data_IF_923020414649
#
_entry.id   IF_923020414649
#
_cell.length_a   1.000
_cell.length_b   1.000
_cell.length_c   1.000
_cell.angle_alpha   90.00
_cell.angle_beta   90.00
_cell.angle_gamma   90.00
#
_symmetry.space_group_name_H-M   'P 1'
#
loop_
_entity.id
_entity.type
_entity.pdbx_description
1 polymer ?
#
# COMPACT_ATOMS: atom_id res chain seq x y z
N UNK A 1 -37.36 -1.90 8.45
CA UNK A 1 -36.35 -1.36 7.26
C UNK A 1 -35.95 0.14 8.01
N UNK A 2 -36.43 1.27 8.89
CA UNK A 2 -35.76 2.15 9.54
C UNK A 2 -34.94 1.64 10.65
N UNK A 3 -35.01 0.42 11.45
CA UNK A 3 -33.63 0.18 12.34
C UNK A 3 -32.95 -0.25 11.50
N UNK A 4 -32.79 -0.91 10.02
CA UNK A 4 -31.61 -1.39 9.76
C UNK A 4 -30.91 -0.17 8.97
N UNK A 5 -31.51 0.75 8.67
CA UNK A 5 -30.96 2.14 8.07
C UNK A 5 -30.61 2.97 9.39
N UNK A 6 -30.83 3.18 10.34
CA UNK A 6 -29.97 3.72 11.63
C UNK A 6 -28.83 2.88 11.63
N UNK A 7 -28.38 1.38 11.75
CA UNK A 7 -27.68 0.89 12.04
C UNK A 7 -26.58 0.73 10.75
N UNK A 8 -27.41 0.58 9.57
CA UNK A 8 -26.57 1.30 8.79
C UNK A 8 -25.17 2.74 8.72
N UNK A 9 -26.20 3.72 9.28
CA UNK A 9 -25.55 4.83 9.10
C UNK A 9 -24.48 4.53 10.37
N UNK A 10 -24.87 4.49 11.70
CA UNK A 10 -24.03 4.49 12.78
C UNK A 10 -22.27 3.79 12.18
N UNK A 11 -22.42 2.65 11.48
CA UNK A 11 -21.33 2.07 10.96
C UNK A 11 -20.41 3.24 9.96
N UNK A 12 -21.36 3.89 9.32
CA UNK A 12 -20.59 4.89 8.44
C UNK A 12 -20.05 6.12 8.95
N UNK A 13 -20.97 6.61 10.30
CA UNK A 13 -19.74 7.27 11.34
C UNK A 13 -19.19 6.86 12.05
N UNK A 14 -18.88 5.38 12.43
CA UNK A 14 -17.70 4.91 12.79
C UNK A 14 -16.81 4.88 12.32
N UNK A 15 -17.05 4.74 10.84
CA UNK A 15 -15.68 4.28 9.94
C UNK A 15 -15.09 6.16 9.24
N UNK A 16 -16.19 6.72 9.66
CA UNK A 16 -15.28 8.34 9.28
C UNK A 16 -15.09 8.99 10.37
N UNK A 17 -15.09 8.73 11.70
CA UNK A 17 -14.18 8.72 12.73
C UNK A 17 -13.18 7.82 13.06
N UNK A 18 -12.82 7.10 13.17
CA UNK A 18 -11.88 5.96 12.90
C UNK A 18 -10.32 6.63 12.40
N UNK A 19 -9.18 5.93 12.63
CA UNK A 19 -8.03 6.63 12.73
C UNK A 19 -7.52 6.78 11.50
N UNK A 20 -6.95 8.18 11.30
CA UNK A 20 -6.63 8.59 9.50
C UNK A 20 -5.25 7.92 9.86
N UNK A 21 -5.20 7.42 7.89
CA UNK A 21 -3.80 6.37 7.90
C UNK A 21 -3.03 7.56 8.02
N UNK A 22 -2.10 7.94 8.53
CA UNK A 22 -0.49 8.06 8.89
C UNK A 22 0.83 8.22 7.51
N UNK A 23 0.82 8.95 6.82
CA UNK A 23 1.98 8.67 6.14
C UNK A 23 2.94 8.98 7.03
N UNK A 24 4.44 9.36 6.35
CA UNK A 24 5.64 9.79 6.58
C UNK A 24 5.81 10.98 6.53
N UNK A 25 6.65 11.67 7.72
CA UNK A 25 6.60 12.91 8.42
C UNK A 25 7.60 13.64 7.35
N UNK A 26 8.14 13.38 6.27
CA UNK A 26 8.92 13.79 5.66
C UNK A 26 8.75 15.14 4.52
N UNK A 27 8.19 16.23 4.85
CA UNK A 27 7.53 17.11 4.04
C UNK A 27 8.74 17.71 2.84
N UNK A 28 9.53 17.45 2.66
CA UNK A 28 10.84 17.89 1.79
C UNK A 28 10.16 17.90 0.43
N UNK A 29 10.33 18.28 -0.59
CA UNK A 29 10.07 18.61 -1.78
C UNK A 29 10.92 17.59 -2.24
N UNK A 30 10.48 16.48 -3.09
CA UNK A 30 11.23 15.27 -4.27
C UNK A 30 12.43 15.79 -4.58
N UNK A 31 13.43 15.47 -4.42
CA UNK A 31 14.58 15.64 -5.00
C UNK A 31 15.44 15.06 -6.28
N UNK A 32 14.65 13.41 -6.65
CA UNK A 32 14.81 12.82 -7.47
C UNK A 32 13.45 12.30 -8.04
N UNK A 33 12.79 11.49 -9.02
CA UNK A 33 12.40 10.05 -9.56
C UNK A 33 12.40 9.15 -9.25
N UNK A 34 13.61 8.82 -9.01
CA UNK A 34 14.40 7.08 -8.61
C UNK A 34 13.62 6.79 -6.94
N UNK A 35 12.61 5.55 -8.17
CA UNK A 35 12.82 4.69 -6.99
C UNK A 35 13.27 3.77 -6.58
N UNK A 36 13.50 3.53 -5.32
CA UNK A 36 14.16 2.20 -4.17
C UNK A 36 13.38 1.75 -3.50
N UNK A 37 13.84 0.27 -3.57
CA UNK A 37 12.75 -0.66 -2.48
C UNK A 37 13.26 -1.35 -2.31
N UNK A 38 13.83 -1.62 -0.98
CA UNK A 38 15.35 -2.44 -0.56
C UNK A 38 14.31 -3.72 0.60
N UNK A 39 14.70 -4.65 0.33
CA UNK A 39 14.27 -6.11 1.10
C UNK A 39 13.08 -6.10 1.80
N UNK A 40 12.11 -5.87 0.59
CA UNK A 40 10.69 -5.24 1.03
C UNK A 40 9.72 -6.95 1.04
N UNK A 41 9.59 -7.26 1.86
CA UNK A 41 9.01 -8.40 2.39
C UNK A 41 6.91 -7.97 2.66
N UNK A 42 5.55 -8.67 2.82
CA UNK A 42 4.74 -8.17 2.69
C UNK A 42 3.71 -9.08 2.29
N UNK A 43 2.83 -9.50 3.17
CA UNK A 43 1.73 -9.95 3.32
C UNK A 43 0.29 -9.84 3.59
N UNK A 44 -0.53 -9.75 3.19
CA UNK A 44 -1.99 -9.45 2.99
C UNK A 44 -2.54 -10.00 4.65
N UNK A 45 -2.24 -11.17 4.91
CA UNK A 45 -2.34 -12.04 6.64
C UNK A 45 -1.17 -12.61 6.46
N UNK A 46 -1.00 -13.22 7.54
CA UNK A 46 0.22 -13.95 7.91
C UNK A 46 0.83 -14.77 7.91
N UNK A 47 -0.32 -15.75 7.16
CA UNK A 47 -0.12 -16.79 6.74
C UNK A 47 0.82 -16.70 5.52
N UNK A 48 0.36 -15.62 4.64
CA UNK A 48 0.98 -16.18 2.94
C UNK A 48 2.24 -14.50 2.41
N UNK A 49 3.46 -14.75 2.64
CA UNK A 49 4.29 -13.76 1.88
C UNK A 49 3.90 -13.65 0.37
N UNK A 50 2.69 -12.15 0.21
CA UNK A 50 2.56 -11.78 -1.61
C UNK A 50 3.89 -11.56 -2.41
N UNK A 51 4.73 -10.51 -1.18
CA UNK A 51 6.43 -9.86 -1.45
C UNK A 51 7.08 -10.90 -0.92
N UNK A 52 8.42 -11.16 -1.60
CA UNK A 52 9.32 -11.91 -0.89
C UNK A 52 10.68 -11.22 -1.19
N UNK A 53 11.49 -10.62 -0.01
CA UNK A 53 12.53 -10.06 -0.85
C UNK A 53 12.59 -9.22 -2.01
N UNK A 54 11.75 -8.24 -2.13
CA UNK A 54 12.33 -7.11 -3.04
C UNK A 54 12.76 -5.99 -3.15
N UNK A 55 14.02 -6.56 -3.89
CA UNK A 55 14.69 -5.36 -4.23
C UNK A 55 14.53 -4.73 -5.53
N UNK A 56 13.99 -3.50 -6.31
CA UNK A 56 13.99 -2.67 -7.01
C UNK A 56 14.51 -1.07 -7.43
N UNK A 57 15.17 -1.11 -7.76
CA UNK A 57 16.03 0.72 -8.23
C UNK A 57 15.30 0.79 -9.42
N UNK A 58 14.54 1.86 -9.55
CA UNK A 58 14.14 2.51 -10.97
C UNK A 58 14.47 3.94 -11.19
N UNK A 59 15.42 4.00 -11.83
CA UNK A 59 16.21 5.75 -12.26
C UNK A 59 14.81 6.46 -12.33
N UNK A 60 15.02 7.55 -12.44
CA UNK A 60 14.29 8.67 -12.66
C UNK A 60 14.33 8.82 -14.16
N UNK A 61 12.93 8.73 -14.68
CA UNK A 61 12.95 9.21 -16.27
C UNK A 61 12.79 7.50 -16.97
N UNK A 62 13.00 6.21 -15.97
CA UNK A 62 12.61 5.18 -16.56
C UNK A 62 11.47 4.38 -16.71
N UNK A 63 11.15 3.98 -17.60
CA UNK A 63 9.59 2.85 -17.33
C UNK A 63 9.86 1.54 -16.79
N UNK A 64 9.36 0.91 -16.02
CA UNK A 64 9.24 -0.52 -15.74
C UNK A 64 8.02 -1.34 -15.49
N UNK A 65 7.86 -2.11 -16.66
CA UNK A 65 6.74 -2.79 -16.40
C UNK A 65 6.59 -4.60 -15.22
N UNK A 66 5.94 -4.61 -14.61
CA UNK A 66 5.87 -6.08 -14.15
C UNK A 66 4.63 -7.19 -14.83
N UNK A 67 4.60 -8.13 -15.28
CA UNK A 67 4.58 -8.94 -15.71
C UNK A 67 4.47 -10.24 -15.24
N UNK A 68 2.73 -11.22 -15.20
CA UNK A 68 3.11 -12.22 -14.48
C UNK A 68 1.61 -12.82 -14.34
N UNK A 69 0.84 -13.90 -14.18
CA UNK A 69 -0.16 -14.47 -13.97
C UNK A 69 -1.48 -13.54 -13.15
N UNK A 70 -2.52 -14.00 -13.25
CA UNK A 70 -3.88 -13.50 -12.68
C UNK A 70 -3.41 -13.95 -10.90
N UNK A 71 -3.31 -12.62 -10.14
CA UNK A 71 -3.26 -13.40 -8.81
C UNK A 71 -1.76 -13.11 -8.09
N UNK A 72 -1.12 -13.32 -9.00
CA UNK A 72 0.57 -13.16 -8.94
C UNK A 72 1.19 -11.90 -7.56
N UNK A 73 0.47 -11.25 -7.11
CA UNK A 73 0.96 -9.92 -6.52
C UNK A 73 1.32 -8.61 -7.24
N UNK A 74 1.28 -8.26 -8.84
CA UNK A 74 2.13 -7.29 -9.42
C UNK A 74 1.11 -6.05 -9.10
N UNK A 75 -0.27 -5.89 -8.40
CA UNK A 75 -0.69 -4.69 -8.10
C UNK A 75 0.17 -4.25 -6.64
N UNK A 76 0.09 -5.11 -5.67
CA UNK A 76 1.19 -5.12 -4.55
C UNK A 76 2.37 -4.48 -4.45
N UNK A 77 3.46 -4.06 -5.26
CA UNK A 77 4.47 -3.32 -5.39
C UNK A 77 4.28 -2.29 -5.72
N UNK A 78 2.85 -1.93 -6.40
CA UNK A 78 2.77 -0.64 -6.99
C UNK A 78 1.94 0.03 -5.74
N UNK A 79 1.25 -1.05 -5.00
CA UNK A 79 -0.08 -0.41 -3.72
C UNK A 79 1.48 0.56 -2.58
N UNK A 80 2.25 -0.53 -2.43
CA UNK A 80 3.44 -0.32 -1.64
C UNK A 80 4.31 1.06 -1.94
N UNK A 81 4.36 1.32 -3.37
CA UNK A 81 5.23 2.61 -3.47
C UNK A 81 4.52 3.44 -3.39
N UNK A 82 3.11 3.56 -3.70
CA UNK A 82 2.26 4.83 -3.32
C UNK A 82 1.75 4.75 -1.83
N UNK A 83 1.99 3.96 -1.15
CA UNK A 83 2.18 4.43 0.30
C UNK A 83 0.72 3.66 0.69
N UNK A 84 -0.09 3.08 0.18
CA UNK A 84 -1.31 2.69 0.34
C UNK A 84 -0.97 1.14 1.11
N UNK A 85 -0.25 0.86 1.09
CA UNK A 85 0.28 -0.40 1.97
C UNK A 85 0.98 0.21 3.54
N UNK A 86 0.82 -0.02 4.52
CA UNK A 86 1.90 0.18 6.08
C UNK A 86 3.18 -0.82 5.39
N UNK A 87 4.48 0.62 5.80
CA UNK A 87 5.91 -0.13 5.18
C UNK A 87 5.89 -0.78 6.59
N UNK A 88 5.29 -2.32 6.95
CA UNK A 88 5.64 -2.94 7.99
C UNK A 88 6.56 -4.09 7.43
N UNK A 89 7.59 -3.88 6.66
CA UNK A 89 8.60 -4.68 6.61
C UNK A 89 9.49 -3.72 7.29
N UNK A 90 10.43 -5.19 8.14
CA UNK A 90 12.03 -5.25 8.69
C UNK A 90 12.79 -4.83 7.40
#
# INVERSE_FOLDING_TARGET
MLQQAVVAGERVFELMDGPRQQYGNDDRPLQSGTIEVDNVSFAYRDDNLVLKNINLSVPSRNFVALVGHTGSGKSTPRQFIDGLLPANGR
#
